data_IF_235848339014
#
_entry.id   IF_235848339014
#
_cell.length_a   1.000
_cell.length_b   1.000
_cell.length_c   1.000
_cell.angle_alpha   90.00
_cell.angle_beta   90.00
_cell.angle_gamma   90.00
#
_symmetry.space_group_name_H-M   'P 1'
#
loop_
_entity.id
_entity.type
_entity.pdbx_description
1 polymer ?
#
# COMPACT_ATOMS: atom_id res chain seq x y z
N UNK A 1 27.47 -25.54 11.69
CA UNK A 1 27.16 -24.37 10.69
C UNK A 1 26.68 -24.34 9.69
N UNK A 2 26.63 -25.88 8.58
CA UNK A 2 26.08 -25.65 7.25
C UNK A 2 24.48 -25.94 7.54
N UNK A 3 23.61 -26.54 8.77
CA UNK A 3 22.57 -26.16 8.57
C UNK A 3 21.33 -24.74 7.86
N UNK A 4 21.91 -23.93 8.35
CA UNK A 4 21.60 -22.63 8.03
C UNK A 4 21.59 -22.25 6.83
N UNK A 5 22.94 -22.67 5.70
CA UNK A 5 23.23 -22.48 4.93
C UNK A 5 22.42 -23.18 3.68
N UNK A 6 22.20 -24.95 3.99
CA UNK A 6 21.10 -25.63 3.39
C UNK A 6 19.32 -25.27 3.36
N UNK A 7 19.09 -24.91 4.89
CA UNK A 7 17.84 -23.79 4.73
C UNK A 7 17.47 -22.62 3.87
N UNK A 8 19.03 -21.51 3.93
CA UNK A 8 18.47 -20.45 2.91
C UNK A 8 18.32 -20.99 1.79
N UNK A 9 19.07 -22.22 0.96
CA UNK A 9 19.14 -22.63 -0.24
C UNK A 9 17.79 -23.76 -0.71
N UNK A 10 16.86 -24.24 0.77
CA UNK A 10 15.53 -24.79 0.09
C UNK A 10 14.84 -23.25 0.19
N UNK A 11 14.63 -22.50 1.15
CA UNK A 11 14.23 -21.32 0.67
C UNK A 11 14.40 -20.08 -0.30
N UNK A 12 15.54 -20.35 -1.18
CA UNK A 12 15.47 -19.94 -2.35
C UNK A 12 15.08 -20.79 -3.47
N UNK A 13 15.20 -22.24 -3.22
CA UNK A 13 14.27 -22.74 -4.16
C UNK A 13 12.83 -22.82 -4.21
N UNK A 14 12.27 -22.34 -3.17
CA UNK A 14 10.84 -22.65 -2.82
C UNK A 14 10.68 -21.21 -2.94
N UNK A 15 11.22 -20.34 -3.51
CA UNK A 15 10.24 -18.91 -3.60
C UNK A 15 10.77 -18.21 -5.08
N UNK A 16 11.50 -19.58 -5.62
CA UNK A 16 11.65 -19.74 -7.19
C UNK A 16 10.21 -20.05 -8.61
N UNK A 17 9.64 -21.03 -7.29
CA UNK A 17 8.23 -21.64 -7.27
C UNK A 17 6.88 -20.57 -7.56
N UNK A 18 7.31 -19.56 -6.76
CA UNK A 18 6.70 -18.55 -6.24
C UNK A 18 6.23 -17.70 -7.81
N UNK A 19 5.18 -17.95 -8.16
CA UNK A 19 4.45 -16.66 -9.69
C UNK A 19 4.30 -15.34 -8.84
N UNK A 20 5.67 -14.84 -9.35
CA UNK A 20 5.89 -13.40 -9.20
C UNK A 20 4.89 -12.35 -10.19
N UNK A 21 4.12 -11.18 -9.94
CA UNK A 21 3.53 -10.36 -11.21
C UNK A 21 4.79 -10.30 -12.01
N UNK A 22 4.61 -9.70 -13.57
CA UNK A 22 5.40 -9.32 -14.04
C UNK A 22 5.70 -7.61 -13.55
N UNK A 23 6.88 -6.62 -14.03
CA UNK A 23 7.29 -5.36 -13.74
C UNK A 23 6.14 -4.83 -14.38
N UNK A 24 5.20 -4.66 -15.22
CA UNK A 24 4.40 -4.13 -15.69
C UNK A 24 3.65 -4.44 -15.08
N UNK A 25 2.92 -5.22 -14.45
CA UNK A 25 1.95 -5.55 -13.18
C UNK A 25 1.93 -5.14 -12.19
N UNK A 26 3.17 -5.34 -11.63
CA UNK A 26 3.60 -4.84 -10.15
C UNK A 26 3.79 -2.59 -10.22
N UNK A 27 3.90 -2.44 -11.26
CA UNK A 27 3.93 -1.20 -11.83
C UNK A 27 2.46 -0.39 -11.66
N UNK A 28 1.72 -0.94 -12.58
CA UNK A 28 0.41 -0.96 -12.80
C UNK A 28 -0.65 -0.99 -11.69
N UNK A 29 -0.45 -1.60 -10.55
CA UNK A 29 -1.17 -2.54 -9.25
C UNK A 29 -0.61 -1.05 -8.42
N UNK A 30 0.94 -0.48 -8.47
CA UNK A 30 1.50 0.74 -7.44
C UNK A 30 0.56 2.09 -8.60
N UNK A 31 0.31 1.99 -9.34
CA UNK A 31 -0.24 3.54 -9.93
C UNK A 31 -2.04 3.59 -9.37
N UNK A 32 -2.60 2.62 -9.92
CA UNK A 32 -3.80 2.79 -9.51
C UNK A 32 -3.81 2.77 -8.08
N UNK A 33 -2.72 1.55 -6.77
CA UNK A 33 -2.90 1.82 -5.69
C UNK A 33 -2.94 3.89 -5.14
N UNK A 34 -1.58 4.26 -5.57
CA UNK A 34 -1.59 5.71 -5.61
C UNK A 34 -2.45 6.98 -5.95
N UNK A 35 -3.21 6.23 -7.27
CA UNK A 35 -4.44 7.42 -7.14
C UNK A 35 -5.47 7.35 -6.15
N UNK A 36 -5.74 6.00 -5.62
CA UNK A 36 -7.25 5.58 -5.24
C UNK A 36 -6.66 6.05 -3.07
N UNK A 37 -5.29 6.15 -2.76
CA UNK A 37 -4.65 6.96 -2.22
C UNK A 37 -4.93 8.44 -1.77
N UNK A 38 -4.67 9.00 -2.90
CA UNK A 38 -4.81 10.74 -3.06
C UNK A 38 -6.33 10.95 -2.98
N UNK A 39 -6.94 10.31 -3.99
CA UNK A 39 -8.36 10.47 -4.00
C UNK A 39 -8.75 10.41 -2.29
N UNK A 40 -8.78 8.96 -2.19
CA UNK A 40 -9.43 8.97 -0.58
C UNK A 40 -9.10 10.09 0.20
N UNK A 41 -7.34 10.54 0.79
CA UNK A 41 -7.02 11.28 1.08
C UNK A 41 -7.26 12.84 1.07
N UNK A 42 -7.68 12.98 -0.30
CA UNK A 42 -8.52 14.25 -0.30
C UNK A 42 -10.07 14.58 0.25
N UNK A 43 -10.56 13.05 -0.09
CA UNK A 43 -11.92 13.70 0.15
C UNK A 43 -12.22 13.22 1.57
N UNK A 44 -11.45 12.65 2.36
CA UNK A 44 -11.49 12.41 4.21
C UNK A 44 -11.08 14.31 4.35
N UNK A 45 -9.92 14.55 4.16
CA UNK A 45 -9.45 15.79 4.30
C UNK A 45 -10.40 17.04 4.01
N UNK A 46 -11.53 16.63 3.00
CA UNK A 46 -12.23 18.07 2.34
C UNK A 46 -13.27 17.86 3.89
N UNK A 47 -13.73 16.36 3.58
CA UNK A 47 -15.16 16.06 4.97
C UNK A 47 -14.39 16.56 6.24
N UNK A 48 -13.33 16.69 6.55
CA UNK A 48 -12.36 17.27 8.11
C UNK A 48 -12.54 18.59 8.18
N UNK A 49 -12.49 19.36 6.61
CA UNK A 49 -12.18 20.55 6.62
C UNK A 49 -13.63 21.16 6.91
N UNK A 50 -14.59 20.59 6.12
CA UNK A 50 -16.27 21.04 6.49
C UNK A 50 -16.26 20.98 7.65
N UNK A 51 -16.31 19.51 8.06
CA UNK A 51 -17.18 19.78 9.30
C UNK A 51 -16.29 20.44 10.21
N UNK A 52 -14.81 20.60 10.58
CA UNK A 52 -14.47 21.71 11.45
C UNK A 52 -14.90 23.17 11.15
N UNK A 53 -14.91 23.56 10.20
CA UNK A 53 -16.15 25.32 9.77
C UNK A 53 -17.21 24.81 10.09
N UNK A 54 -18.20 24.24 10.20
CA UNK A 54 -19.20 24.01 10.15
C UNK A 54 -19.44 23.71 11.98
N UNK A 55 -18.33 23.34 12.66
CA UNK A 55 -18.02 23.48 13.97
C UNK A 55 -18.13 24.39 14.65
N UNK A 56 -17.08 25.51 13.87
CA UNK A 56 -16.68 26.79 14.53
C UNK A 56 -17.88 27.88 13.85
N UNK A 57 -18.72 27.59 13.47
CA UNK A 57 -20.07 28.28 13.06
C UNK A 57 -21.20 28.01 14.33
N UNK A 58 -21.06 26.33 14.73
CA UNK A 58 -22.21 26.37 15.90
C UNK A 58 -21.55 26.85 17.03
N UNK A 59 -20.28 26.63 17.15
CA UNK A 59 -19.75 27.11 18.84
C UNK A 59 -19.68 28.78 19.12
N UNK A 60 -20.02 29.11 18.10
CA UNK A 60 -19.54 30.84 17.58
C UNK A 60 -21.15 31.22 17.99
#
# INVERSE_FOLDING_TARGET
MSKILDFLTEVRVELSKVVWPTPNQAIRLTVIVIMVTITVGFFIGAVDYLLTKALELVLK
#
